data_IF_152117025018
#
_entry.id   IF_152117025018
#
_cell.length_a   1.000
_cell.length_b   1.000
_cell.length_c   1.000
_cell.angle_alpha   90.00
_cell.angle_beta   90.00
_cell.angle_gamma   90.00
#
_symmetry.space_group_name_H-M   'P 1'
#
loop_
_entity.id
_entity.type
_entity.pdbx_description
1 polymer ?
#
# COMPACT_ATOMS: atom_id res chain seq x y z
N UNK A 1 -7.35 -24.88 -8.14
CA UNK A 1 -7.46 -24.26 -6.59
C UNK A 1 -8.53 -23.32 -7.05
N UNK A 2 -9.40 -23.07 -5.93
CA UNK A 2 -10.68 -21.34 -6.11
C UNK A 2 -9.87 -20.94 -6.06
N UNK A 3 -10.04 -18.85 -6.53
CA UNK A 3 -9.83 -18.18 -6.48
C UNK A 3 -10.18 -17.87 -4.93
N UNK A 4 -9.32 -18.01 -3.72
CA UNK A 4 -10.17 -17.47 -2.44
C UNK A 4 -9.86 -15.91 -2.40
N UNK A 5 -10.86 -15.88 -2.14
CA UNK A 5 -11.76 -14.49 -1.31
C UNK A 5 -11.79 -14.40 0.11
N UNK A 6 -10.92 -13.74 0.71
CA UNK A 6 -10.84 -13.55 2.36
C UNK A 6 -11.52 -11.89 2.04
N UNK A 7 -12.18 -11.33 3.38
CA UNK A 7 -12.56 -10.25 3.49
C UNK A 7 -11.31 -9.46 4.55
N UNK A 8 -10.46 -10.01 4.68
CA UNK A 8 -9.11 -9.37 5.62
C UNK A 8 -7.68 -10.03 4.79
N UNK A 9 -7.30 -9.37 5.53
CA UNK A 9 -5.54 -9.86 5.89
C UNK A 9 -5.07 -11.37 6.50
N UNK A 10 -4.77 -12.02 5.58
CA UNK A 10 -4.45 -13.67 6.39
C UNK A 10 -3.23 -13.20 7.21
N UNK A 11 -2.96 -14.21 7.74
CA UNK A 11 -1.79 -14.11 9.06
C UNK A 11 -0.79 -13.83 8.55
N UNK A 12 0.16 -14.63 7.49
CA UNK A 12 1.02 -14.18 6.53
C UNK A 12 1.27 -12.86 5.96
N UNK A 13 -0.22 -12.52 5.06
CA UNK A 13 -0.26 -10.84 4.43
C UNK A 13 0.21 -9.58 5.40
N UNK A 14 -0.57 -10.25 7.12
CA UNK A 14 -0.39 -9.25 7.38
C UNK A 14 1.09 -8.79 8.20
N UNK A 15 1.60 -9.84 8.35
CA UNK A 15 3.04 -9.80 8.46
C UNK A 15 3.90 -9.01 7.29
N UNK A 16 3.64 -9.70 6.52
CA UNK A 16 4.35 -8.83 5.15
C UNK A 16 4.04 -7.04 5.33
N UNK A 17 2.80 -6.64 5.95
CA UNK A 17 2.75 -5.21 5.49
C UNK A 17 3.43 -4.63 7.32
N UNK A 18 3.69 -5.31 7.95
CA UNK A 18 4.96 -4.62 9.25
C UNK A 18 6.06 -4.30 8.86
N UNK A 19 6.76 -5.13 7.57
CA UNK A 19 7.83 -3.93 6.99
C UNK A 19 7.96 -2.98 5.55
N UNK A 20 8.88 -2.91 5.43
CA UNK A 20 9.18 -2.28 3.97
C UNK A 20 8.84 -2.90 2.85
N UNK A 21 7.61 -3.17 1.61
CA UNK A 21 7.65 -3.96 0.79
C UNK A 21 7.22 -3.22 -0.59
N UNK A 22 7.42 -3.63 -1.42
CA UNK A 22 7.23 -3.11 -2.83
C UNK A 22 5.93 -3.22 -2.83
N UNK A 23 4.71 -2.43 -3.21
CA UNK A 23 3.42 -2.69 -3.61
C UNK A 23 3.03 -1.43 -4.56
N UNK A 24 1.93 -1.84 -5.56
CA UNK A 24 1.32 -1.14 -6.74
C UNK A 24 -0.16 -1.04 -6.33
N UNK A 25 -0.04 0.83 -6.22
CA UNK A 25 -1.54 1.23 -6.23
C UNK A 25 -2.23 1.41 -7.34
N UNK A 26 -3.63 1.06 -7.39
CA UNK A 26 -4.36 1.29 -8.38
C UNK A 26 -5.53 2.29 -7.51
N UNK A 27 -5.59 3.06 -8.73
CA UNK A 27 -7.01 4.22 -8.04
C UNK A 27 -7.06 5.11 -9.22
N UNK A 28 -8.83 5.23 -9.32
CA UNK A 28 -9.27 5.54 -10.39
C UNK A 28 -9.17 7.43 -10.51
N UNK A 29 -8.78 7.74 -11.81
CA UNK A 29 -7.69 8.86 -11.99
C UNK A 29 -9.19 10.30 -12.17
N UNK A 30 -8.56 11.09 -11.12
CA UNK A 30 -9.80 12.09 -11.27
C UNK A 30 -10.41 12.93 -12.26
N UNK A 31 -9.42 13.13 -13.16
CA UNK A 31 -9.84 13.97 -14.61
C UNK A 31 -9.94 12.90 -15.51
N UNK A 32 -9.70 11.88 -15.62
CA UNK A 32 -9.98 10.91 -16.90
C UNK A 32 -10.83 9.96 -16.63
N UNK A 33 -10.87 9.60 -15.42
CA UNK A 33 -12.16 8.55 -14.94
C UNK A 33 -11.10 7.33 -15.69
N UNK A 34 -9.84 7.17 -15.98
CA UNK A 34 -8.77 5.81 -15.90
C UNK A 34 -8.69 5.23 -14.79
N UNK A 35 -7.67 4.05 -15.06
CA UNK A 35 -6.82 3.91 -13.64
C UNK A 35 -5.55 4.61 -13.78
N UNK A 36 -5.07 4.65 -12.06
CA UNK A 36 -3.93 5.30 -12.20
C UNK A 36 -3.44 4.23 -11.17
N UNK A 37 -1.75 4.47 -11.95
CA UNK A 37 -1.24 2.94 -10.84
C UNK A 37 0.13 3.95 -10.55
N UNK A 38 0.22 3.56 -9.02
CA UNK A 38 1.13 4.04 -8.34
C UNK A 38 2.23 3.04 -7.65
N UNK A 39 3.51 2.95 -7.33
CA UNK A 39 4.48 1.95 -6.44
C UNK A 39 4.34 2.78 -5.32
N UNK A 40 4.51 1.86 -4.46
CA UNK A 40 4.55 2.61 -2.98
C UNK A 40 5.38 1.34 -2.03
N UNK A 41 5.94 2.63 -1.09
CA UNK A 41 6.67 1.40 -0.25
C UNK A 41 6.06 1.76 1.31
N UNK A 42 5.89 2.69 1.69
CA UNK A 42 5.50 3.18 2.67
C UNK A 42 3.60 2.66 3.24
N UNK A 43 3.88 1.61 3.50
CA UNK A 43 2.35 0.90 3.80
C UNK A 43 2.80 0.01 4.79
N UNK A 44 1.59 -0.01 5.83
CA UNK A 44 1.45 -0.39 7.16
C UNK A 44 0.07 -1.24 7.54
N UNK A 45 0.08 -2.76 7.66
CA UNK A 45 -1.33 -2.83 8.36
C UNK A 45 -1.70 -2.52 10.02
N UNK A 46 -2.89 -1.85 10.13
CA UNK A 46 -2.97 -1.50 11.24
C UNK A 46 -3.56 -2.41 12.07
N UNK A 47 -4.33 -3.40 11.31
CA UNK A 47 -4.89 -4.58 11.85
C UNK A 47 -5.31 -5.44 10.37
N UNK A 48 -5.99 -6.14 10.52
CA UNK A 48 -6.43 -7.53 9.55
C UNK A 48 -7.43 -7.14 8.45
N UNK A 49 -8.23 -6.09 8.58
CA UNK A 49 -8.94 -5.31 7.88
C UNK A 49 -8.50 -3.77 7.33
N UNK A 50 -7.32 -3.27 7.72
CA UNK A 50 -7.21 -2.04 7.70
C UNK A 50 -5.66 -1.84 7.56
N UNK A 51 -5.28 -1.01 6.05
CA UNK A 51 -4.42 -0.99 5.92
C UNK A 51 -4.17 0.55 5.34
N UNK A 52 -3.00 1.23 6.32
CA UNK A 52 -2.39 2.59 6.00
C UNK A 52 -1.04 2.86 5.35
N UNK A 53 -1.42 4.34 4.34
CA UNK A 53 -0.16 4.35 3.31
C UNK A 53 0.02 5.85 3.58
N UNK A 54 1.61 6.21 3.16
CA UNK A 54 1.90 7.73 3.17
C UNK A 54 1.82 7.74 1.68
N UNK A 55 1.83 9.09 1.51
CA UNK A 55 1.96 9.66 0.06
C UNK A 55 2.02 11.23 0.20
N UNK A 56 2.83 12.11 -0.73
CA UNK A 56 3.42 13.21 -0.66
C UNK A 56 2.05 13.79 -0.55
N UNK A 57 1.44 15.04 0.35
CA UNK A 57 0.42 15.87 0.02
C UNK A 57 0.37 16.13 -1.15
N UNK A 58 1.32 16.52 -2.21
CA UNK A 58 0.71 17.04 -3.70
C UNK A 58 0.26 15.67 -4.95
N UNK A 59 0.54 14.65 -4.12
CA UNK A 59 -0.07 13.39 -4.63
C UNK A 59 -0.87 13.57 -5.39
N UNK A 60 -1.50 12.99 -6.66
CA UNK A 60 -2.44 12.62 -7.09
C UNK A 60 -3.66 11.87 -7.00
N UNK A 61 -2.85 10.96 -6.27
CA UNK A 61 -3.74 9.97 -5.14
C UNK A 61 -4.32 10.33 -4.50
N UNK A 62 -3.79 11.32 -3.84
CA UNK A 62 -5.15 12.19 -2.81
C UNK A 62 -6.36 12.53 -3.87
N UNK A 63 -6.14 13.32 -4.89
CA UNK A 63 -7.22 13.77 -5.55
C UNK A 63 -8.31 12.95 -6.18
N UNK A 64 -7.90 11.54 -6.55
CA UNK A 64 -8.22 9.85 -7.18
C UNK A 64 -9.10 9.72 -5.74
N UNK A 65 -8.56 9.71 -5.01
CA UNK A 65 -9.42 9.02 -3.70
C UNK A 65 -10.80 9.74 -3.12
N UNK A 66 -10.39 11.28 -3.15
CA UNK A 66 -11.48 12.07 -2.72
C UNK A 66 -12.94 12.16 -3.55
N UNK A 67 -12.54 11.84 -4.99
CA UNK A 67 -13.65 11.42 -6.21
C UNK A 67 -14.35 10.51 -6.43
N UNK A 68 -12.98 8.79 -6.01
CA UNK A 68 -13.47 8.15 -6.22
C UNK A 68 -12.93 7.06 -4.74
N UNK A 69 -13.36 6.74 -3.89
CA UNK A 69 -12.34 6.12 -2.89
C UNK A 69 -12.11 4.50 -3.47
N UNK A 70 -12.80 4.08 -4.29
CA UNK A 70 -12.26 2.30 -4.88
C UNK A 70 -10.63 2.73 -5.10
N UNK A 71 -10.00 1.83 -4.56
CA UNK A 71 -8.44 1.49 -4.76
C UNK A 71 -8.23 -0.04 -4.81
N UNK A 72 -7.57 -0.06 -5.11
CA UNK A 72 -6.89 -1.75 -5.23
C UNK A 72 -5.26 -2.04 -5.01
N UNK A 73 -4.61 -2.04 -4.15
CA UNK A 73 -3.53 -2.51 -3.57
C UNK A 73 -2.70 -4.03 -3.88
N UNK A 74 -1.49 -4.26 -5.04
CA UNK A 74 -1.24 -5.30 -5.25
C UNK A 74 0.19 -5.36 -5.17
N UNK A 75 0.47 -7.05 -3.85
CA UNK A 75 1.41 -7.32 -3.71
C UNK A 75 1.44 -8.47 -3.89
N UNK A 76 3.41 -8.66 -4.07
CA UNK A 76 4.19 -10.33 -4.09
C UNK A 76 4.57 -10.63 -2.76
N UNK A 77 3.99 -11.83 -2.97
CA UNK A 77 3.76 -12.33 -1.38
C UNK A 77 3.68 -13.84 -1.27
N UNK A 78 4.46 -14.82 -0.02
CA UNK A 78 3.89 -16.21 0.40
C UNK A 78 4.28 -16.86 -1.19
N UNK A 79 4.75 -16.58 -1.69
CA UNK A 79 4.81 -17.22 -3.43
C UNK A 79 3.99 -17.08 -4.43
N UNK A 80 2.81 -16.18 -4.03
CA UNK A 80 1.60 -15.85 -5.01
C UNK A 80 1.41 -14.62 -5.37
N UNK A 81 0.29 -13.43 -5.89
CA UNK A 81 0.48 -12.25 -6.01
C UNK A 81 -1.20 -12.03 -5.50
N UNK A 82 -1.54 -10.86 -4.73
CA UNK A 82 -2.35 -10.63 -4.09
C UNK A 82 -2.95 -9.06 -4.33
N UNK A 83 -4.13 -9.38 -5.29
CA UNK A 83 -4.82 -8.12 -5.25
C UNK A 83 -6.05 -7.58 -3.58
N UNK A 84 -5.58 -6.72 -3.05
CA UNK A 84 -6.28 -6.34 -1.70
C UNK A 84 -7.08 -5.00 -2.37
N UNK A 85 -8.31 -5.07 -2.57
CA UNK A 85 -9.06 -3.89 -3.05
C UNK A 85 -10.04 -3.51 -1.47
N UNK A 86 -10.72 -2.16 -1.58
CA UNK A 86 -11.74 -1.57 -0.63
C UNK A 86 -11.85 0.42 -1.12
N UNK A 87 -12.07 0.59 0.12
CA UNK A 87 -12.25 1.88 0.21
C UNK A 87 -11.37 3.32 0.81
N UNK A 88 -10.63 4.00 0.26
CA UNK A 88 -9.41 4.38 0.97
C UNK A 88 -9.75 6.02 1.30
N UNK A 89 -9.49 6.65 2.27
CA UNK A 89 -10.01 7.66 2.83
C UNK A 89 -8.58 8.46 3.52
N UNK A 90 -8.66 10.02 3.12
CA UNK A 90 -7.45 10.81 3.93
C UNK A 90 -7.80 10.69 5.41
N UNK A 91 -6.89 10.06 6.09
CA UNK A 91 -7.58 10.27 7.82
C UNK A 91 -6.10 11.25 8.82
N UNK A 92 -5.16 11.75 8.13
CA UNK A 92 -4.28 12.54 8.38
C UNK A 92 -3.70 13.31 7.74
N UNK A 93 -2.49 13.71 8.12
CA UNK A 93 -1.15 14.26 7.63
C UNK A 93 0.13 13.66 8.63
N UNK A 94 0.93 13.92 8.19
CA UNK A 94 2.18 13.67 8.78
C UNK A 94 2.90 14.63 9.99
N UNK A 95 2.72 14.61 11.36
CA UNK A 95 3.49 15.26 11.78
C UNK A 95 4.75 16.09 11.82
N UNK A 96 5.48 17.03 12.20
CA UNK A 96 6.51 18.01 11.95
C UNK A 96 7.61 17.06 12.18
N UNK A 97 7.48 15.50 12.58
CA UNK A 97 9.08 15.02 13.66
C UNK A 97 9.30 14.59 11.63
N UNK A 98 8.67 14.48 10.79
CA UNK A 98 8.80 13.53 9.71
C UNK A 98 9.14 15.17 8.27
N UNK A 99 10.06 14.82 8.06
CA UNK A 99 11.16 16.00 7.37
C UNK A 99 10.13 16.04 6.20
N UNK A 100 9.27 15.62 5.35
CA UNK A 100 8.48 16.03 4.05
C UNK A 100 6.94 16.15 4.64
N UNK A 101 5.94 16.64 3.86
CA UNK A 101 4.77 16.81 3.75
C UNK A 101 3.89 15.94 3.75
N UNK A 102 3.71 14.76 4.29
CA UNK A 102 2.70 13.73 3.76
C UNK A 102 1.13 13.38 4.17
N UNK A 103 0.49 13.05 3.16
CA UNK A 103 -1.16 12.44 3.80
C UNK A 103 -0.86 11.35 4.23
N UNK A 104 -1.69 10.65 5.36
CA UNK A 104 -1.90 9.45 5.63
C UNK A 104 -3.37 8.85 5.28
N UNK A 105 -3.40 7.85 4.63
CA UNK A 105 -4.27 7.65 3.72
C UNK A 105 -4.28 5.95 4.05
N UNK A 106 -6.28 6.20 4.82
CA UNK A 106 -6.59 4.64 5.32
C UNK A 106 -7.14 3.67 4.58
N UNK A 107 -6.76 2.59 4.19
CA UNK A 107 -8.00 1.77 2.87
C UNK A 107 -8.75 0.70 4.11
N UNK A 108 -10.04 0.65 4.17
CA UNK A 108 -10.89 0.11 4.45
C UNK A 108 -11.23 -1.33 3.51
N UNK A 109 -10.27 -2.44 3.82
CA UNK A 109 -10.24 -3.80 3.01
C UNK A 109 -11.65 -4.34 2.75
N UNK A 110 -12.45 -4.37 1.49
CA UNK A 110 -13.67 -5.09 1.08
C UNK A 110 -12.97 -6.47 0.61
N UNK A 111 -12.22 -6.97 0.02
CA UNK A 111 -11.74 -8.01 -0.53
C UNK A 111 -9.96 -7.98 -0.74
N UNK A 112 -9.87 -9.43 -0.04
CA UNK A 112 -8.55 -10.32 -0.50
C UNK A 112 -8.47 -11.15 -1.61
N UNK A 113 -7.49 -11.29 -2.55
CA UNK A 113 -7.92 -11.98 -3.73
C UNK A 113 -6.46 -12.53 -4.06
N UNK A 114 -5.97 -14.32 -4.21
CA UNK A 114 -5.29 -14.34 -4.72
C UNK A 114 -5.04 -14.15 -6.51
N UNK A 115 -4.35 -13.38 -7.04
CA UNK A 115 -4.60 -12.84 -8.39
C UNK A 115 -3.72 -14.13 -9.62
N UNK A 116 -2.52 -15.22 -8.90
CA UNK A 116 -1.86 -15.69 -9.79
C UNK A 116 -2.30 -16.57 -10.10
N UNK A 117 -1.79 -16.98 -11.82
CA UNK A 117 -2.10 -17.05 -12.61
C UNK A 117 -2.15 -18.44 -12.42
N UNK A 118 -2.79 -19.64 -13.28
CA UNK A 118 -2.78 -21.06 -12.53
C UNK A 118 -1.05 -21.53 -13.00
N UNK A 119 -0.80 -22.70 -12.30
CA UNK A 119 0.02 -23.91 -12.85
C UNK A 119 1.56 -23.17 -12.23
N UNK A 120 1.45 -21.73 -11.59
CA UNK A 120 3.19 -21.61 -11.06
C UNK A 120 3.07 -20.72 -10.25
N UNK A 121 3.93 -20.00 -9.11
CA UNK A 121 4.41 -19.77 -8.15
C UNK A 121 5.58 -18.41 -8.14
N UNK A 122 5.24 -18.08 -7.40
CA UNK A 122 6.65 -16.58 -7.16
C UNK A 122 7.81 -17.65 -6.61
N UNK A 123 8.94 -17.52 -7.01
CA UNK A 123 9.85 -18.38 -6.64
C UNK A 123 11.21 -17.24 -5.69
N UNK A 124 10.74 -16.14 -5.86
CA UNK A 124 11.78 -14.82 -6.19
C UNK A 124 11.04 -13.36 -5.86
N UNK A 125 10.87 -13.25 -4.73
CA UNK A 125 10.24 -11.92 -4.67
C UNK A 125 10.92 -10.28 -5.23
N UNK A 126 10.58 -9.36 -5.38
CA UNK A 126 11.32 -8.16 -5.87
C UNK A 126 12.26 -7.64 -4.99
N UNK A 127 13.13 -7.40 -5.13
CA UNK A 127 13.93 -6.50 -4.02
C UNK A 127 14.06 -5.18 -4.74
N UNK A 128 14.29 -4.20 -4.01
CA UNK A 128 14.54 -2.91 -4.19
C UNK A 128 15.85 -2.60 -3.73
N UNK A 129 16.74 -1.50 -4.24
CA UNK A 129 18.02 -0.65 -3.78
C UNK A 129 17.60 1.07 -3.96
N UNK A 130 18.01 1.27 -2.79
CA UNK A 130 18.10 3.16 -2.54
C UNK A 130 19.31 3.38 -3.77
N UNK A 131 18.68 4.30 -4.63
CA UNK A 131 19.77 5.20 -5.81
C UNK A 131 20.42 5.89 -4.97
N UNK A 132 19.99 6.87 -4.21
CA UNK A 132 20.59 7.83 -3.81
C UNK A 132 20.34 8.42 -2.22
N UNK A 133 21.84 8.85 -1.74
CA UNK A 133 22.07 9.09 -0.48
C UNK A 133 20.85 8.04 0.59
N UNK A 134 21.77 7.18 0.52
CA UNK A 134 20.99 5.32 1.47
C UNK A 134 20.64 5.62 2.74
N UNK A 135 21.55 6.14 3.44
CA UNK A 135 21.53 6.80 4.76
C UNK A 135 20.16 7.40 4.97
N UNK A 136 20.50 8.38 4.64
CA UNK A 136 19.04 9.61 4.41
C UNK A 136 17.53 9.06 4.04
N UNK A 137 17.74 7.99 3.08
CA UNK A 137 16.63 7.78 2.70
C UNK A 137 16.27 6.34 3.56
N UNK A 138 16.73 5.50 4.27
CA UNK A 138 16.59 4.87 5.52
C UNK A 138 16.04 5.12 6.86
N UNK A 139 16.58 6.59 7.05
CA UNK A 139 16.15 7.28 8.03
C UNK A 139 14.78 7.88 7.94
N UNK A 140 14.59 8.06 6.37
CA UNK A 140 12.98 9.08 6.44
C UNK A 140 12.46 7.58 5.97
N UNK A 141 11.88 6.37 6.00
CA UNK A 141 11.69 5.63 5.42
C UNK A 141 10.94 4.77 7.38
N UNK A 142 12.28 5.04 7.97
CA UNK A 142 11.94 4.80 9.40
C UNK A 142 10.79 5.83 10.14
N UNK A 143 11.07 6.90 9.86
CA UNK A 143 10.08 7.73 10.30
C UNK A 143 9.09 7.74 9.95
N UNK A 144 8.57 8.16 9.12
CA UNK A 144 7.05 7.48 8.16
C UNK A 144 6.70 6.18 8.55
N UNK A 145 7.52 5.12 8.46
CA UNK A 145 6.68 3.89 9.01
C UNK A 145 6.27 4.07 10.37
N UNK A 146 7.09 4.66 11.56
CA UNK A 146 6.64 4.78 13.01
C UNK A 146 5.54 5.97 12.86
N UNK A 147 5.48 6.83 11.94
CA UNK A 147 4.61 7.95 11.52
C UNK A 147 3.18 7.19 11.34
N UNK A 148 3.22 6.16 10.69
CA UNK A 148 1.88 5.55 10.65
C UNK A 148 1.29 4.80 11.22
N UNK A 149 1.78 4.44 11.95
CA UNK A 149 1.37 3.47 13.53
C UNK A 149 1.11 4.47 14.36
N UNK A 150 0.89 5.66 14.50
CA UNK A 150 0.72 6.37 15.39
C UNK A 150 -1.20 7.11 15.20
N UNK A 151 -1.26 6.81 13.52
CA UNK A 151 -2.92 7.01 12.98
C UNK A 151 -3.43 5.48 13.26
#
# INVERSE_FOLDING_TARGET
>A
MANRVEDHLTPGLYEEFLHERFVQLATVDAQSGGTNVASLSWVHAKDESTLLFAVDHRSRIIQNIEKQPLCSLSIIAGGSTYSISGNAHVVGQSSADVPVGLSIIRLDIDEVRDVMFYGAKIVTEPAFAKTYDEQAARNLDEQVMEELKKH
#
